data_IF_007837899520
#
_entry.id   IF_007837899520
#
_cell.length_a   1.000
_cell.length_b   1.000
_cell.length_c   1.000
_cell.angle_alpha   90.00
_cell.angle_beta   90.00
_cell.angle_gamma   90.00
#
_symmetry.space_group_name_H-M   'P 1'
#
loop_
_entity.id
_entity.type
_entity.pdbx_description
1 polymer ?
#
# COMPACT_ATOMS: atom_id res chain seq x y z
N UNK A 1 -19.45 -16.22 11.10
CA UNK A 1 -19.69 -15.36 9.81
C UNK A 1 -18.40 -14.70 9.23
N UNK A 2 -17.97 -14.83 8.07
CA UNK A 2 -16.99 -13.99 7.32
C UNK A 2 -17.57 -13.31 6.95
N UNK A 3 -16.55 -11.60 6.61
CA UNK A 3 -17.11 -10.69 6.49
C UNK A 3 -16.27 -10.80 5.37
N UNK A 4 -16.64 -10.41 3.90
CA UNK A 4 -16.39 -9.80 2.60
C UNK A 4 -14.75 -8.42 2.46
N UNK A 5 -13.95 -9.71 1.97
CA UNK A 5 -12.20 -8.54 2.65
C UNK A 5 -12.41 -8.35 0.94
N UNK A 6 -12.04 -7.19 0.51
CA UNK A 6 -11.07 -6.89 -0.48
C UNK A 6 -10.08 -5.93 -0.68
N UNK A 7 -8.96 -6.13 -1.29
CA UNK A 7 -7.79 -5.37 -1.62
C UNK A 7 -7.47 -4.84 -2.45
N UNK A 8 -7.35 -3.65 -2.87
CA UNK A 8 -6.87 -3.02 -4.38
C UNK A 8 -5.63 -2.70 -4.33
N UNK A 9 -5.05 -2.57 -5.18
CA UNK A 9 -3.15 -2.87 -5.48
C UNK A 9 -2.71 -2.30 -6.51
N UNK A 10 -2.29 -0.94 -6.43
CA UNK A 10 -2.12 -0.36 -7.47
C UNK A 10 -0.89 -0.57 -8.05
N UNK A 11 -0.16 -1.14 -9.01
CA UNK A 11 1.04 -1.81 -9.57
C UNK A 11 1.40 -0.51 -10.41
N UNK A 12 2.90 -0.67 -10.39
CA UNK A 12 4.33 -0.13 -11.21
C UNK A 12 4.42 -1.33 -11.98
N UNK A 13 4.33 -1.51 -13.26
CA UNK A 13 4.79 -2.66 -14.35
C UNK A 13 6.49 -1.58 -14.57
N UNK A 14 7.84 -2.84 -14.56
CA UNK A 14 8.85 -2.09 -14.75
C UNK A 14 9.17 -1.40 -16.09
N UNK A 15 8.56 -1.70 -17.36
CA UNK A 15 8.34 -1.03 -18.17
C UNK A 15 7.39 -0.26 -18.85
N UNK A 16 6.61 0.06 -18.59
CA UNK A 16 5.03 1.05 -18.56
C UNK A 16 6.24 2.77 -18.24
N UNK A 17 5.89 2.58 -19.52
CA UNK A 17 6.57 4.35 -19.67
C UNK A 17 5.43 5.44 -18.71
N UNK A 18 5.68 5.74 -17.62
CA UNK A 18 4.99 6.79 -17.06
C UNK A 18 4.81 8.07 -18.06
N UNK A 19 3.51 7.99 -18.56
CA UNK A 19 2.60 8.88 -19.67
C UNK A 19 1.89 9.63 -18.56
N UNK A 20 2.58 10.45 -17.21
CA UNK A 20 1.42 11.55 -17.41
C UNK A 20 0.87 12.62 -18.16
N UNK A 21 0.24 11.84 -19.02
CA UNK A 21 -1.26 12.50 -19.77
C UNK A 21 -2.33 12.09 -19.67
N UNK A 22 -3.10 13.58 -19.38
CA UNK A 22 -4.40 13.76 -19.86
C UNK A 22 -5.22 12.35 -20.42
N UNK A 23 -5.18 11.54 -20.43
CA UNK A 23 -6.05 10.48 -21.09
C UNK A 23 -5.89 8.96 -20.28
N UNK A 24 -7.56 8.32 -20.02
CA UNK A 24 -7.83 7.10 -20.28
C UNK A 24 -6.22 6.35 -19.34
N UNK A 25 -5.75 5.84 -18.34
CA UNK A 25 -5.22 4.93 -17.53
C UNK A 25 -6.36 3.70 -17.87
N UNK A 26 -5.46 2.71 -18.00
CA UNK A 26 -6.17 1.73 -18.31
C UNK A 26 -6.34 0.87 -17.04
N UNK A 27 -7.46 1.13 -15.95
CA UNK A 27 -7.72 0.80 -14.47
C UNK A 27 -8.03 -0.44 -14.28
N UNK A 28 -6.71 -1.29 -14.48
CA UNK A 28 -7.29 -2.94 -14.18
C UNK A 28 -7.24 -3.08 -12.94
N UNK A 29 -8.08 -3.17 -12.29
CA UNK A 29 -7.76 -4.22 -10.93
C UNK A 29 -7.59 -4.92 -10.71
N UNK A 30 -6.17 -5.23 -10.69
CA UNK A 30 -5.34 -6.30 -10.30
C UNK A 30 -5.75 -7.53 -9.33
N UNK A 31 -6.35 -8.48 -9.66
CA UNK A 31 -6.13 -9.78 -8.25
C UNK A 31 -5.36 -10.21 -8.34
N UNK A 32 -5.22 -10.59 -6.68
CA UNK A 32 -3.55 -11.01 -6.50
C UNK A 32 -3.54 -12.56 -7.39
N UNK A 33 -4.04 -12.71 -8.13
CA UNK A 33 -4.03 -14.09 -9.06
C UNK A 33 -3.16 -13.88 -10.67
N UNK A 34 -3.20 -12.27 -10.76
CA UNK A 34 -2.70 -11.81 -11.89
C UNK A 34 -1.20 -11.41 -11.88
N UNK A 35 -1.54 -11.41 -10.61
CA UNK A 35 0.73 -11.14 -10.43
C UNK A 35 1.12 -12.34 -10.09
N UNK A 36 0.77 -13.72 -9.75
CA UNK A 36 1.45 -14.45 -9.74
C UNK A 36 1.81 -15.51 -11.27
N UNK A 37 0.94 -15.32 -11.90
CA UNK A 37 1.73 -15.98 -13.30
C UNK A 37 3.07 -14.98 -13.99
N UNK A 38 3.21 -13.90 -13.31
CA UNK A 38 4.90 -13.01 -13.67
C UNK A 38 5.64 -12.95 -12.76
N UNK A 39 6.27 -13.71 -12.59
CA UNK A 39 7.72 -13.61 -11.13
C UNK A 39 7.81 -12.98 -10.42
N UNK A 40 7.13 -13.67 -9.31
CA UNK A 40 8.03 -13.67 -7.48
C UNK A 40 8.21 -11.84 -7.17
N UNK A 41 6.80 -11.70 -7.94
CA UNK A 41 7.17 -9.57 -8.01
C UNK A 41 7.26 -8.59 -6.11
N UNK A 42 6.36 -9.47 -5.31
CA UNK A 42 5.77 -8.71 -4.32
C UNK A 42 5.41 -6.83 -4.65
N UNK A 43 4.16 -6.79 -5.17
CA UNK A 43 3.77 -5.47 -5.62
C UNK A 43 3.93 -4.22 -4.42
N UNK A 44 5.36 -3.54 -4.74
CA UNK A 44 6.08 -2.36 -3.40
C UNK A 44 4.66 -1.40 -4.01
N UNK A 45 3.55 -1.53 -3.27
CA UNK A 45 2.49 -0.81 -3.99
C UNK A 45 1.74 -0.54 -2.56
N UNK A 46 1.54 1.04 -2.66
CA UNK A 46 0.51 1.58 -1.63
C UNK A 46 -0.60 0.68 -2.25
N UNK A 47 -1.60 0.18 -0.82
CA UNK A 47 -2.68 -0.74 -0.97
C UNK A 47 -4.16 0.07 -0.68
N UNK A 48 -5.08 0.46 -0.96
CA UNK A 48 -6.38 0.49 -0.65
C UNK A 48 -6.94 -0.87 0.56
N UNK A 49 -7.06 -1.05 1.47
CA UNK A 49 -8.34 -2.37 2.27
C UNK A 49 -9.42 -1.42 2.66
N UNK A 50 -10.56 -2.73 2.75
CA UNK A 50 -11.97 -2.50 2.47
C UNK A 50 -12.75 -3.88 3.02
N UNK A 51 -13.26 -3.52 4.25
CA UNK A 51 -13.76 -4.92 4.90
C UNK A 51 -15.41 -4.25 5.12
N UNK A 52 -16.45 -5.01 3.79
CA UNK A 52 -17.63 -4.39 4.15
C UNK A 52 -18.53 -5.38 5.05
N UNK A 53 -19.58 -4.84 5.53
CA UNK A 53 -20.78 -5.36 5.98
C UNK A 53 -21.94 -6.44 5.14
N UNK A 54 -21.76 -7.60 5.20
CA UNK A 54 -22.73 -8.14 4.00
C UNK A 54 -24.15 -7.71 4.33
N UNK A 55 -24.90 -6.53 4.99
CA UNK A 55 -26.34 -6.38 5.38
C UNK A 55 -26.12 -4.87 6.01
N UNK A 56 -26.89 -4.79 7.14
CA UNK A 56 -26.97 -3.77 8.02
C UNK A 56 -25.54 -3.50 8.71
N UNK A 57 -24.61 -2.64 8.88
CA UNK A 57 -23.29 -2.46 9.07
C UNK A 57 -22.52 -1.75 9.63
N UNK A 58 -21.35 -1.68 10.11
CA UNK A 58 -20.24 -0.92 9.34
C UNK A 58 -19.41 -1.04 8.37
N UNK A 59 -18.95 -0.46 7.46
CA UNK A 59 -17.46 -0.55 6.34
C UNK A 59 -16.52 -0.23 7.53
N UNK A 60 -15.37 -0.94 7.46
CA UNK A 60 -14.47 -0.12 7.56
C UNK A 60 -13.40 -0.50 6.07
N UNK A 61 -12.54 0.60 6.11
CA UNK A 61 -11.40 1.01 5.08
C UNK A 61 -10.65 1.74 5.46
N UNK A 62 -9.17 1.80 5.15
CA UNK A 62 -7.65 2.30 5.15
C UNK A 62 -6.77 2.25 3.88
N UNK A 63 -6.14 3.45 3.88
CA UNK A 63 -4.89 3.04 3.08
C UNK A 63 -3.85 2.51 3.70
N UNK A 64 -3.40 1.46 3.54
CA UNK A 64 -2.19 0.51 4.17
C UNK A 64 -1.10 1.02 3.27
N UNK A 65 0.54 0.70 3.81
CA UNK A 65 1.80 0.91 3.11
C UNK A 65 1.84 -0.47 3.52
N UNK A 66 1.32 -1.58 3.69
CA UNK A 66 2.16 -3.00 3.99
C UNK A 66 2.78 -3.47 3.14
N UNK A 67 3.07 -3.35 2.20
CA UNK A 67 3.75 -3.95 1.35
C UNK A 67 5.00 -2.77 0.39
N UNK A 68 4.97 -1.30 1.17
CA UNK A 68 5.62 -0.11 0.74
C UNK A 68 4.41 0.93 0.14
N UNK A 69 4.77 1.85 -0.86
CA UNK A 69 4.87 2.85 -1.53
C UNK A 69 5.21 3.10 -2.80
N UNK A 70 3.97 3.35 -3.62
CA UNK A 70 4.41 3.78 -4.97
C UNK A 70 3.70 5.33 -5.57
N UNK A 71 2.73 5.35 -5.06
CA UNK A 71 1.51 6.17 -5.64
C UNK A 71 0.82 6.78 -4.05
N UNK A 72 0.73 8.04 -4.05
CA UNK A 72 -0.31 8.73 -3.45
C UNK A 72 -2.02 8.16 -3.35
N UNK A 73 -2.85 7.91 -1.87
CA UNK A 73 -3.75 6.91 -2.48
C UNK A 73 -4.67 7.67 -1.57
N UNK A 74 -5.82 8.08 -1.76
CA UNK A 74 -6.91 8.79 -1.01
C UNK A 74 -8.18 7.73 -0.98
N UNK A 75 -9.29 7.54 -0.26
CA UNK A 75 -10.71 7.11 0.10
C UNK A 75 -11.49 7.94 0.80
N UNK A 76 -12.65 8.59 0.10
CA UNK A 76 -13.53 9.50 0.00
C UNK A 76 -14.70 8.84 -0.13
N UNK A 77 -15.46 8.21 1.10
CA UNK A 77 -16.82 7.90 0.90
C UNK A 77 -17.62 8.82 0.45
N UNK A 78 -19.03 8.37 -0.40
CA UNK A 78 -20.11 8.79 -1.35
C UNK A 78 -21.77 8.28 -0.66
N UNK A 79 -22.35 9.12 -0.55
CA UNK A 79 -23.78 9.16 -0.46
C UNK A 79 -24.09 8.27 1.23
N UNK A 80 -23.15 8.59 1.86
CA UNK A 80 -23.36 8.04 3.26
C UNK A 80 -23.09 8.96 4.26
N UNK A 81 -24.40 8.70 5.64
CA UNK A 81 -24.17 9.45 6.95
C UNK A 81 -22.44 10.01 7.22
N UNK A 82 -22.39 11.64 7.99
CA UNK A 82 -21.55 12.31 8.09
C UNK A 82 -20.65 11.84 9.13
N UNK A 83 -20.53 10.12 9.46
CA UNK A 83 -19.69 9.61 10.33
C UNK A 83 -18.74 9.21 9.43
N UNK A 84 -18.69 8.75 8.07
CA UNK A 84 -17.89 7.74 7.21
C UNK A 84 -16.24 9.12 6.62
N UNK A 85 -15.61 8.88 7.73
CA UNK A 85 -14.31 10.01 7.12
C UNK A 85 -13.28 9.64 6.31
N UNK A 86 -12.92 10.66 5.58
CA UNK A 86 -11.81 10.37 4.40
C UNK A 86 -10.40 9.74 4.74
N UNK A 87 -9.91 9.20 4.30
CA UNK A 87 -8.65 8.40 4.67
C UNK A 87 -7.22 8.70 3.35
N UNK A 88 -6.39 8.85 3.48
CA UNK A 88 -5.56 9.36 3.10
C UNK A 88 -3.85 9.38 2.89
N UNK A 89 -3.15 8.55 1.79
CA UNK A 89 -1.61 9.03 2.03
C UNK A 89 -1.31 9.58 0.91
N UNK A 90 -1.33 10.97 0.56
CA UNK A 90 -1.33 12.08 0.05
C UNK A 90 0.41 12.06 -0.51
N UNK A 91 0.77 11.79 0.90
CA UNK A 91 2.32 12.71 0.30
C UNK A 91 3.00 11.82 -0.54
N UNK A 92 4.27 12.47 -1.29
CA UNK A 92 4.91 11.51 -2.00
C UNK A 92 5.88 10.98 -1.39
N UNK A 93 5.72 9.75 -0.19
CA UNK A 93 7.06 9.36 -0.07
C UNK A 93 7.84 8.65 -0.61
N UNK A 94 8.02 8.43 -1.75
CA UNK A 94 9.43 8.39 -2.68
C UNK A 94 10.26 9.39 -2.59
N UNK A 95 9.85 10.75 -2.39
CA UNK A 95 10.83 11.75 -2.04
C UNK A 95 11.47 12.20 -0.49
N UNK A 96 11.02 11.13 0.02
CA UNK A 96 11.26 11.11 1.56
C UNK A 96 11.65 10.38 2.16
N UNK A 97 12.00 8.93 1.14
CA UNK A 97 11.96 7.80 1.22
C UNK A 97 14.04 7.56 1.61
N UNK A 98 14.34 6.67 2.90
CA UNK A 98 15.30 6.49 2.99
C UNK A 98 16.34 5.47 1.70
N UNK A 99 16.90 5.64 1.59
CA UNK A 99 17.94 5.68 0.60
C UNK A 99 18.08 3.94 0.81
N UNK A 100 18.09 3.26 1.70
CA UNK A 100 18.47 1.63 2.19
C UNK A 100 16.53 1.18 1.51
N UNK A 101 15.86 2.01 1.39
CA UNK A 101 14.01 1.56 1.00
C UNK A 101 13.82 1.88 -0.38
N UNK A 102 14.46 2.71 -0.80
CA UNK A 102 14.11 3.01 -2.08
C UNK A 102 14.63 1.77 -3.50
N UNK A 103 13.79 2.12 -4.62
CA UNK A 103 13.44 1.31 -5.23
C UNK A 103 13.46 2.78 -6.70
N UNK A 104 14.67 2.09 -7.48
CA UNK A 104 15.03 3.11 -8.46
C UNK A 104 14.53 3.04 -9.84
N UNK A 105 13.93 3.61 -10.66
CA UNK A 105 14.23 3.55 -11.67
C UNK A 105 15.11 3.49 -12.87
N UNK A 106 15.03 3.23 -14.33
CA UNK A 106 15.96 2.86 -15.03
C UNK A 106 16.64 4.41 -15.14
N UNK A 107 16.19 5.48 -15.21
CA UNK A 107 16.74 6.72 -14.75
C UNK A 107 17.37 7.35 -13.53
N UNK A 108 17.47 6.23 -12.88
CA UNK A 108 17.84 6.51 -11.62
C UNK A 108 16.78 7.23 -10.57
N UNK A 109 15.65 7.87 -11.00
CA UNK A 109 14.61 8.05 -9.97
C UNK A 109 14.32 7.01 -8.68
N UNK A 110 13.66 7.51 -7.77
CA UNK A 110 13.10 6.98 -6.98
C UNK A 110 11.48 6.68 -7.23
N UNK A 111 10.80 5.30 -7.88
CA UNK A 111 9.42 5.25 -8.12
C UNK A 111 8.76 4.20 -6.73
N UNK A 112 9.51 4.15 -6.01
CA UNK A 112 9.01 2.92 -5.08
C UNK A 112 9.81 3.55 -3.75
N UNK A 113 9.24 2.91 -2.24
CA UNK A 113 9.38 3.17 -1.35
C UNK A 113 9.14 1.66 -0.73
N UNK A 114 10.07 0.46 -0.29
CA UNK A 114 10.25 -0.28 0.72
C UNK A 114 9.49 0.29 2.32
N UNK A 115 8.70 -0.88 2.57
CA UNK A 115 8.75 -0.77 4.14
C UNK A 115 10.38 -1.59 4.92
N UNK A 116 10.49 -0.80 6.03
CA UNK A 116 11.65 -1.77 6.43
C UNK A 116 11.79 -3.16 6.72
N UNK A 117 10.55 -4.41 6.64
CA UNK A 117 10.70 -5.61 6.54
C UNK A 117 10.80 -6.51 5.92
N UNK A 118 10.77 -5.32 4.72
CA UNK A 118 10.98 -5.95 3.17
C UNK A 118 12.45 -5.82 2.87
N UNK A 119 12.83 -4.33 3.41
CA UNK A 119 14.50 -4.30 2.96
C UNK A 119 15.04 -5.17 3.78
N UNK A 120 15.04 -5.43 5.10
CA UNK A 120 15.68 -5.84 5.91
C UNK A 120 15.50 -7.48 6.67
N UNK A 121 14.10 -7.59 6.71
CA UNK A 121 13.85 -9.00 6.84
C UNK A 121 14.12 -9.36 8.45
N UNK A 122 13.84 -7.92 9.45
CA UNK A 122 14.34 -8.34 10.80
C UNK A 122 13.03 -8.32 11.88
N UNK A 123 12.57 -9.10 12.85
CA UNK A 123 11.67 -9.24 13.27
C UNK A 123 11.24 -8.01 13.74
N UNK A 124 11.74 -7.20 14.20
CA UNK A 124 11.33 -5.12 14.91
C UNK A 124 10.64 -4.93 13.84
N UNK A 125 10.71 -5.34 12.56
CA UNK A 125 10.03 -4.63 11.23
C UNK A 125 9.44 -5.33 10.72
N UNK A 126 9.27 -6.64 11.03
CA UNK A 126 8.28 -7.36 10.65
C UNK A 126 7.08 -7.90 11.24
N UNK A 127 7.10 -7.42 12.41
CA UNK A 127 5.91 -7.61 13.78
C UNK A 127 6.40 -9.44 14.20
N UNK A 128 7.16 -9.96 13.93
CA UNK A 128 7.22 -11.06 14.00
C UNK A 128 7.71 -12.11 15.50
N UNK A 129 8.08 -13.33 15.56
CA UNK A 129 8.16 -13.67 16.77
C UNK A 129 7.91 -12.81 18.16
N UNK A 130 8.78 -12.40 19.05
CA UNK A 130 8.56 -11.42 20.16
C UNK A 130 7.76 -9.92 19.58
N UNK A 131 7.67 -9.41 18.45
CA UNK A 131 7.60 -8.37 18.29
C UNK A 131 5.95 -8.55 17.46
N UNK A 132 5.35 -9.89 17.91
CA UNK A 132 3.69 -10.51 17.40
C UNK A 132 2.77 -9.72 18.17
N UNK A 133 2.84 -8.37 19.02
CA UNK A 133 1.90 -8.55 19.99
C UNK A 133 2.17 -6.96 20.32
N UNK A 134 0.95 -5.87 20.48
CA UNK A 134 0.88 -4.38 20.44
C UNK A 134 1.99 -3.88 21.63
N UNK A 135 1.55 -4.15 22.42
CA UNK A 135 2.81 -4.49 23.39
C UNK A 135 4.03 -4.15 23.48
N UNK A 136 4.17 -4.89 22.39
CA UNK A 136 6.32 -5.07 21.84
C UNK A 136 6.55 -4.39 20.75
N UNK A 137 5.63 -3.91 19.93
CA UNK A 137 5.09 -3.59 18.54
C UNK A 137 5.45 -1.90 18.41
N UNK A 138 6.88 -1.59 18.73
CA UNK A 138 6.76 0.01 18.53
C UNK A 138 7.37 0.40 17.53
N UNK A 139 6.64 1.67 17.07
CA UNK A 139 7.17 2.29 16.07
C UNK A 139 8.73 2.77 15.99
N UNK A 140 9.14 2.64 14.76
CA UNK A 140 10.68 2.47 14.33
C UNK A 140 11.02 3.62 13.43
N UNK A 141 12.42 4.20 13.38
CA UNK A 141 12.82 5.25 12.59
C UNK A 141 11.96 5.30 11.12
N UNK A 142 11.87 3.84 10.72
CA UNK A 142 11.27 3.72 9.30
C UNK A 142 9.96 3.76 8.92
N UNK A 143 9.25 3.55 10.05
CA UNK A 143 7.76 3.39 9.88
C UNK A 143 7.12 4.74 10.29
N UNK A 144 7.51 5.57 10.75
CA UNK A 144 7.52 6.70 11.43
C UNK A 144 7.94 7.90 10.48
N UNK A 145 8.67 7.27 9.00
CA UNK A 145 8.50 8.12 7.88
C UNK A 145 7.05 7.97 6.84
N UNK A 146 6.26 6.97 7.15
CA UNK A 146 4.77 6.73 6.78
C UNK A 146 3.87 7.53 7.23
#
# INVERSE_FOLDING_TARGET
MSRPYGRVVFGVEPNAQTQMGSSRVPQRTVDRSDYINGANAIPLASVIEFTLATNVGQDFYDVRLVDGFNLPLSITPQGRPASCSATSCAANVNAASHPKLQVKGSDGSVIACKRACLAFNQPQYCCTSTYNIPSTRHPTQYSKMF
#
